data_IF_631125265269
#
_entry.id   IF_631125265269
#
_cell.length_a   1.000
_cell.length_b   1.000
_cell.length_c   1.000
_cell.angle_alpha   90.00
_cell.angle_beta   90.00
_cell.angle_gamma   90.00
#
_symmetry.space_group_name_H-M   'P 1'
#
loop_
_entity.id
_entity.type
_entity.pdbx_description
1 polymer ?
#
# COMPACT_ATOMS: atom_id res chain seq x y z
N UNK A 1 -50.82 34.73 56.25
CA UNK A 1 -51.74 34.11 55.33
C UNK A 1 -52.01 34.74 53.71
N UNK A 2 -51.19 34.54 52.95
CA UNK A 2 -50.72 35.04 51.92
C UNK A 2 -50.05 34.39 50.89
N UNK A 3 -51.12 33.52 50.00
CA UNK A 3 -50.45 32.58 49.04
C UNK A 3 -49.93 33.34 47.72
N UNK A 4 -48.26 33.25 47.25
CA UNK A 4 -48.05 33.48 46.15
C UNK A 4 -48.03 32.32 45.63
N UNK A 5 -49.10 32.42 44.46
CA UNK A 5 -49.16 31.47 43.34
C UNK A 5 -47.86 32.16 41.90
N UNK A 6 -46.71 30.87 42.13
CA UNK A 6 -45.81 31.58 41.44
C UNK A 6 -46.81 30.99 39.44
N UNK A 7 -46.65 32.02 38.59
CA UNK A 7 -46.84 31.71 36.98
C UNK A 7 -46.41 30.75 36.47
N UNK A 8 -47.08 29.18 35.90
CA UNK A 8 -46.28 28.51 35.03
C UNK A 8 -45.48 29.12 33.56
N UNK A 9 -44.63 28.75 33.32
CA UNK A 9 -43.70 28.93 31.84
C UNK A 9 -44.59 28.46 30.89
N UNK A 10 -44.92 29.53 29.61
CA UNK A 10 -45.66 29.30 28.38
C UNK A 10 -44.71 28.41 27.75
N UNK A 11 -45.53 27.35 27.77
CA UNK A 11 -44.75 25.85 26.72
C UNK A 11 -44.66 26.70 25.44
N UNK A 12 -43.04 26.60 25.20
CA UNK A 12 -42.60 26.82 23.69
C UNK A 12 -42.94 26.30 22.75
N UNK A 13 -43.99 26.29 22.14
CA UNK A 13 -44.57 25.21 20.78
C UNK A 13 -43.21 25.64 19.84
N UNK A 14 -42.12 24.52 20.07
CA UNK A 14 -41.33 24.30 18.80
C UNK A 14 -42.03 24.14 17.76
N UNK A 15 -41.66 24.66 16.42
CA UNK A 15 -42.31 25.40 15.32
C UNK A 15 -41.11 24.18 14.52
N UNK A 16 -41.83 22.75 14.14
CA UNK A 16 -41.03 21.45 13.92
C UNK A 16 -41.12 21.59 11.79
N UNK A 17 -41.40 22.79 11.42
CA UNK A 17 -41.79 23.24 9.94
C UNK A 17 -40.25 23.74 9.11
N UNK A 18 -39.74 23.10 8.25
CA UNK A 18 -38.83 23.64 7.05
C UNK A 18 -37.70 23.40 7.68
N UNK A 19 -36.92 21.97 6.71
CA UNK A 19 -36.00 21.62 5.97
C UNK A 19 -36.35 20.61 5.44
N UNK A 20 -36.51 20.24 4.81
CA UNK A 20 -36.85 18.69 3.75
C UNK A 20 -36.59 19.76 2.31
N UNK A 21 -35.66 20.17 1.82
CA UNK A 21 -35.86 21.04 0.61
C UNK A 21 -34.37 20.56 0.27
N UNK A 22 -34.60 19.75 -0.93
CA UNK A 22 -33.44 19.47 -2.04
C UNK A 22 -32.70 17.59 -1.92
N UNK A 23 -33.57 16.97 -2.45
CA UNK A 23 -33.02 15.56 -2.86
C UNK A 23 -31.93 15.49 -3.73
N UNK A 24 -30.66 15.82 -3.70
CA UNK A 24 -29.82 15.85 -4.10
C UNK A 24 -29.19 14.86 -3.42
N UNK A 25 -29.17 13.17 -4.18
CA UNK A 25 -28.50 12.46 -3.67
C UNK A 25 -27.03 12.57 -3.79
N UNK A 26 -26.66 13.57 -2.79
CA UNK A 26 -25.08 13.70 -2.67
C UNK A 26 -24.28 12.40 -2.22
N UNK A 27 -24.01 11.20 -3.17
CA UNK A 27 -22.92 10.21 -2.52
C UNK A 27 -21.83 10.90 -1.74
N UNK A 28 -21.79 11.53 -0.77
CA UNK A 28 -20.58 12.20 -0.03
C UNK A 28 -20.67 10.37 0.86
N UNK A 29 -19.62 10.04 -0.03
CA UNK A 29 -18.52 9.26 0.84
C UNK A 29 -18.40 10.03 1.98
N UNK A 30 -18.45 10.97 2.74
CA UNK A 30 -18.06 11.34 3.57
C UNK A 30 -18.84 10.66 5.19
N UNK A 31 -17.95 10.04 5.60
CA UNK A 31 -17.98 8.78 6.39
C UNK A 31 -19.38 9.68 7.53
N UNK A 32 -21.02 9.45 7.92
CA UNK A 32 -21.63 10.08 8.55
C UNK A 32 -21.15 10.12 10.13
N UNK A 33 -20.23 11.33 10.23
CA UNK A 33 -20.19 11.45 11.66
C UNK A 33 -21.36 11.84 12.63
N UNK A 34 -22.08 11.44 12.63
CA UNK A 34 -23.92 12.21 13.06
C UNK A 34 -23.31 13.00 14.25
N UNK A 35 -24.48 14.14 14.20
CA UNK A 35 -24.06 14.86 15.66
C UNK A 35 -24.13 14.31 17.16
N UNK A 36 -24.85 12.87 16.67
CA UNK A 36 -24.91 11.98 17.95
C UNK A 36 -23.63 11.44 18.25
N UNK A 37 -22.95 11.39 17.72
CA UNK A 37 -21.22 11.20 18.05
C UNK A 37 -20.65 12.16 18.80
N UNK A 38 -20.63 13.08 18.25
CA UNK A 38 -20.21 14.39 19.26
C UNK A 38 -20.49 14.57 19.98
N UNK A 39 -21.98 13.99 20.45
CA UNK A 39 -22.17 14.53 21.56
C UNK A 39 -21.96 13.40 22.18
N UNK A 40 -21.92 12.06 22.11
CA UNK A 40 -21.50 11.20 23.62
C UNK A 40 -20.05 11.42 23.70
N UNK A 41 -19.01 11.85 22.70
CA UNK A 41 -17.35 12.29 23.08
C UNK A 41 -17.54 13.08 23.75
N UNK A 42 -18.35 14.43 23.36
CA UNK A 42 -18.51 15.55 24.96
C UNK A 42 -18.89 14.97 25.68
N UNK A 43 -19.91 14.02 26.36
CA UNK A 43 -20.37 13.25 27.30
C UNK A 43 -19.24 13.25 28.40
N UNK A 44 -18.27 11.82 27.42
CA UNK A 44 -17.17 11.14 28.09
C UNK A 44 -16.14 11.99 28.63
N UNK A 45 -16.13 12.89 27.32
CA UNK A 45 -14.40 13.69 28.47
C UNK A 45 -14.78 14.89 28.68
N UNK A 46 -15.68 15.53 28.79
CA UNK A 46 -16.40 16.59 29.14
C UNK A 46 -16.45 16.63 30.86
N UNK A 47 -15.22 16.25 31.85
CA UNK A 47 -15.72 16.59 33.45
C UNK A 47 -15.58 18.16 33.79
N UNK A 48 -16.25 18.12 34.79
CA UNK A 48 -16.30 19.65 35.36
C UNK A 48 -15.06 20.44 35.62
N UNK A 49 -13.84 19.63 35.76
CA UNK A 49 -12.32 20.16 36.11
C UNK A 49 -11.95 20.52 34.52
N UNK A 50 -12.31 19.87 33.43
CA UNK A 50 -11.45 20.44 32.03
C UNK A 50 -12.70 20.07 31.33
N UNK A 51 -13.06 21.49 31.10
CA UNK A 51 -14.29 21.66 30.53
C UNK A 51 -13.97 21.82 28.92
N UNK A 52 -12.71 21.70 28.15
CA UNK A 52 -11.85 21.83 26.55
C UNK A 52 -10.90 20.75 26.78
N UNK A 53 -11.73 19.20 26.67
CA UNK A 53 -10.40 18.48 26.60
C UNK A 53 -9.75 18.49 25.07
N UNK A 54 -8.31 18.23 25.16
CA UNK A 54 -7.70 18.29 23.44
C UNK A 54 -8.40 17.67 22.59
N UNK A 55 -8.94 16.26 22.95
CA UNK A 55 -10.08 15.09 22.34
C UNK A 55 -10.87 15.74 21.28
N UNK A 56 -11.35 16.90 22.20
CA UNK A 56 -12.68 17.01 21.65
C UNK A 56 -12.03 17.97 20.33
N UNK A 57 -10.92 18.96 20.18
CA UNK A 57 -10.74 19.83 19.27
C UNK A 57 -9.88 19.07 18.11
N UNK A 58 -9.60 17.64 18.61
CA UNK A 58 -9.16 16.72 17.88
C UNK A 58 -9.52 15.93 16.60
N UNK A 59 -11.06 15.70 17.84
CA UNK A 59 -12.20 15.13 16.46
C UNK A 59 -12.79 16.11 15.51
N UNK A 60 -12.82 17.36 16.39
CA UNK A 60 -13.21 19.00 15.34
C UNK A 60 -12.17 18.79 14.52
N UNK A 61 -11.08 18.60 14.66
CA UNK A 61 -10.39 18.60 13.62
C UNK A 61 -10.42 17.37 12.13
N UNK A 62 -10.10 16.27 12.88
CA UNK A 62 -10.64 15.34 11.89
C UNK A 62 -11.59 14.95 10.91
N UNK A 63 -12.91 15.66 11.74
CA UNK A 63 -14.57 15.92 11.02
C UNK A 63 -14.57 16.86 10.23
N UNK A 64 -13.41 17.52 10.23
CA UNK A 64 -13.15 19.13 9.23
C UNK A 64 -13.41 18.57 7.68
N UNK A 65 -14.64 19.06 7.11
CA UNK A 65 -14.62 19.30 6.07
C UNK A 65 -13.09 18.80 4.42
N UNK A 66 -12.34 19.67 5.23
CA UNK A 66 -11.19 19.92 4.35
C UNK A 66 -10.38 18.68 4.73
N UNK A 67 -10.34 18.17 6.02
CA UNK A 67 -9.80 17.21 6.21
C UNK A 67 -10.38 16.46 5.28
N UNK A 68 -11.03 15.51 5.73
CA UNK A 68 -12.06 14.78 4.66
C UNK A 68 -11.76 14.67 3.20
N UNK A 69 -11.73 16.23 2.81
CA UNK A 69 -11.31 16.57 1.38
C UNK A 69 -10.09 15.80 1.33
N UNK A 70 -9.11 15.89 1.97
CA UNK A 70 -7.65 16.21 1.79
C UNK A 70 -7.40 14.08 1.62
N UNK A 71 -7.73 13.86 2.74
CA UNK A 71 -7.97 12.87 2.58
C UNK A 71 -8.47 11.52 1.53
N UNK A 72 -9.54 12.03 1.45
CA UNK A 72 -10.34 11.37 -0.18
C UNK A 72 -9.07 11.98 -1.14
N UNK A 73 -8.28 12.66 -1.52
CA UNK A 73 -7.67 13.10 -2.47
C UNK A 73 -6.48 12.08 -2.08
N UNK A 74 -5.53 12.27 -1.54
CA UNK A 74 -4.92 11.15 -0.47
C UNK A 74 -5.07 9.82 -1.22
N UNK A 75 -6.19 9.00 -0.84
CA UNK A 75 -6.74 8.18 -1.59
C UNK A 75 -6.60 7.71 -2.63
N UNK A 76 -7.36 8.89 -3.73
CA UNK A 76 -7.21 8.68 -4.90
C UNK A 76 -5.80 8.84 -5.59
N UNK A 77 -4.78 9.41 -4.37
CA UNK A 77 -3.51 9.52 -5.11
C UNK A 77 -2.60 8.44 -5.02
N UNK A 78 -3.12 7.36 -3.82
CA UNK A 78 -2.89 6.25 -3.54
C UNK A 78 -2.68 5.35 -4.77
N UNK A 79 -4.13 5.14 -4.63
CA UNK A 79 -4.48 4.34 -6.09
C UNK A 79 -3.94 4.37 -7.00
N UNK A 80 -3.73 5.69 -7.70
CA UNK A 80 -2.83 6.09 -8.51
C UNK A 80 -1.28 5.82 -8.74
N UNK A 81 -0.85 6.01 -7.81
CA UNK A 81 0.61 5.47 -7.39
C UNK A 81 0.50 3.85 -7.38
N UNK A 82 -0.42 3.20 -6.77
CA UNK A 82 -0.28 1.75 -7.13
C UNK A 82 -0.04 1.17 -8.99
N UNK A 83 -1.30 2.25 -9.17
CA UNK A 83 -1.22 1.42 -10.92
C UNK A 83 0.28 2.12 -11.63
N UNK A 84 0.64 3.36 -10.95
CA UNK A 84 2.52 3.40 -11.89
C UNK A 84 3.37 2.80 -11.14
N UNK A 85 3.14 2.78 -10.27
CA UNK A 85 4.46 1.33 -9.95
C UNK A 85 3.82 0.00 -10.86
N UNK A 86 3.09 -0.50 -10.88
CA UNK A 86 2.73 -1.77 -11.89
C UNK A 86 2.83 -1.56 -12.94
N UNK A 87 2.51 -0.45 -13.47
CA UNK A 87 3.24 0.09 -15.00
C UNK A 87 4.62 0.35 -14.84
N UNK A 88 5.13 0.73 -14.08
CA UNK A 88 7.29 0.64 -13.96
C UNK A 88 7.58 -0.63 -13.67
N UNK A 89 6.88 -1.52 -13.28
CA UNK A 89 7.23 -3.17 -12.81
C UNK A 89 7.29 -4.03 -14.13
N UNK A 90 5.95 -3.16 -15.22
CA UNK A 90 5.59 -3.93 -16.58
C UNK A 90 6.74 -3.68 -17.38
N UNK A 91 7.15 -2.44 -17.23
CA UNK A 91 7.68 -1.64 -18.71
C UNK A 91 9.24 -1.93 -18.41
N UNK A 92 9.62 -1.96 -17.24
CA UNK A 92 10.79 -2.27 -16.81
C UNK A 92 11.00 -3.02 -15.57
N UNK A 93 11.28 -4.76 -16.06
CA UNK A 93 11.37 -5.43 -15.00
C UNK A 93 12.03 -5.95 -14.57
N UNK A 94 12.70 -5.99 -13.24
CA UNK A 94 13.49 -6.02 -12.35
C UNK A 94 14.31 -7.26 -13.00
N UNK A 95 16.01 -7.44 -13.30
CA UNK A 95 16.38 -8.40 -14.12
C UNK A 95 16.50 -9.63 -13.13
N UNK A 96 16.04 -9.67 -11.59
CA UNK A 96 15.91 -10.88 -11.21
C UNK A 96 15.05 -11.81 -11.23
N UNK A 97 13.68 -10.99 -11.40
CA UNK A 97 12.28 -11.96 -12.29
C UNK A 97 12.22 -12.20 -13.11
N UNK A 98 13.17 -12.23 -14.39
CA UNK A 98 12.74 -12.65 -15.73
C UNK A 98 14.57 -13.73 -16.23
N UNK A 99 14.40 -14.34 -15.24
CA UNK A 99 16.22 -15.47 -15.91
C UNK A 99 15.41 -16.03 -16.75
N UNK A 100 14.35 -16.36 -17.08
CA UNK A 100 13.70 -17.66 -18.08
C UNK A 100 13.32 -16.55 -19.60
N UNK A 101 13.84 -15.74 -19.96
CA UNK A 101 13.43 -15.51 -21.17
C UNK A 101 14.74 -14.57 -21.83
N UNK A 102 16.00 -14.83 -21.46
CA UNK A 102 17.05 -14.38 -21.68
C UNK A 102 17.72 -15.72 -23.23
N UNK A 103 17.08 -14.42 -24.30
CA UNK A 103 17.35 -15.37 -25.14
C UNK A 103 18.89 -15.30 -25.74
N UNK A 104 19.97 -16.49 -25.77
CA UNK A 104 21.19 -16.72 -25.55
C UNK A 104 21.45 -16.27 -27.56
N UNK A 105 21.94 -15.34 -27.78
CA UNK A 105 22.25 -14.87 -29.30
C UNK A 105 23.51 -15.67 -29.84
N UNK A 106 23.57 -16.76 -30.28
CA UNK A 106 24.89 -17.25 -30.80
C UNK A 106 25.35 -16.78 -31.85
N UNK A 107 26.93 -16.76 -31.47
CA UNK A 107 27.60 -16.44 -33.11
C UNK A 107 27.84 -17.31 -34.10
N UNK A 108 27.82 -17.04 -35.20
CA UNK A 108 28.11 -18.09 -36.57
C UNK A 108 29.86 -18.49 -36.36
N UNK A 109 29.93 -19.98 -36.13
CA UNK A 109 31.35 -19.63 -35.43
C UNK A 109 32.69 -19.47 -36.86
N UNK A 110 33.34 -18.48 -36.72
CA UNK A 110 34.67 -18.66 -37.14
C UNK A 110 35.27 -19.84 -37.14
N UNK A 111 35.04 -20.61 -38.23
CA UNK A 111 36.27 -22.20 -37.91
C UNK A 111 35.96 -23.42 -39.00
N UNK A 112 36.32 -23.07 -39.84
CA UNK A 112 37.18 -24.14 -41.49
C UNK A 112 35.68 -25.00 -41.47
N UNK A 113 35.27 -25.18 -42.73
CA UNK A 113 35.53 -25.99 -43.76
C UNK A 113 34.55 -25.81 -44.68
N UNK A 114 34.88 -25.62 -46.16
CA UNK A 114 34.17 -24.98 -47.36
C UNK A 114 33.95 -26.79 -47.96
N UNK A 115 32.44 -27.38 -47.20
CA UNK A 115 32.09 -28.44 -48.07
C UNK A 115 30.54 -27.56 -48.17
N UNK A 116 30.26 -27.52 -50.00
CA UNK A 116 29.14 -27.72 -50.51
C UNK A 116 28.36 -28.61 -50.53
N UNK A 117 26.96 -27.67 -49.94
CA UNK A 117 25.75 -28.57 -50.25
C UNK A 117 24.14 -27.20 -50.19
N UNK A 118 23.95 -27.22 -51.45
CA UNK A 118 23.46 -28.35 -52.39
C UNK A 118 21.81 -27.68 -52.86
N UNK A 119 21.70 -26.74 -53.36
CA UNK A 119 20.29 -26.09 -53.38
C UNK A 119 19.62 -26.61 -53.95
N UNK A 120 18.45 -27.42 -53.36
CA UNK A 120 17.70 -28.10 -53.56
C UNK A 120 15.77 -27.35 -53.84
N UNK A 121 15.46 -27.07 -54.90
CA UNK A 121 14.54 -26.07 -55.43
C UNK A 121 13.47 -26.12 -54.43
N UNK A 122 12.56 -25.24 -54.08
CA UNK A 122 10.98 -25.17 -53.84
C UNK A 122 10.32 -26.04 -52.59
N UNK A 123 10.62 -25.51 -51.59
CA UNK A 123 9.54 -25.51 -50.59
C UNK A 123 9.88 -24.83 -49.23
N UNK A 124 9.44 -23.04 -49.22
CA UNK A 124 9.80 -22.11 -48.06
C UNK A 124 8.88 -22.31 -47.30
N UNK A 125 9.65 -22.78 -46.11
CA UNK A 125 8.38 -23.38 -44.50
C UNK A 125 8.88 -21.48 -44.32
N UNK A 126 7.44 -20.96 -43.84
CA UNK A 126 7.73 -19.89 -43.42
C UNK A 126 7.36 -19.98 -41.64
N UNK A 127 8.96 -20.35 -40.93
CA UNK A 127 8.61 -20.32 -39.47
C UNK A 127 9.09 -18.46 -39.36
N UNK A 128 7.83 -18.09 -38.88
CA UNK A 128 8.10 -16.74 -38.31
C UNK A 128 8.36 -16.81 -37.06
N UNK A 129 9.75 -16.37 -36.55
CA UNK A 129 9.50 -16.06 -35.30
C UNK A 129 11.24 -14.57 -35.51
N UNK A 130 10.68 -13.36 -35.53
CA UNK A 130 11.62 -12.37 -34.85
C UNK A 130 10.82 -10.82 -35.25
N UNK A 131 10.56 -9.70 -34.28
CA UNK A 131 10.15 -8.85 -34.58
C UNK A 131 11.13 -7.79 -34.57
N UNK A 132 12.01 -7.84 -35.90
CA UNK A 132 13.13 -6.59 -36.05
C UNK A 132 13.06 -6.49 -37.23
N UNK A 133 12.50 -5.48 -37.68
CA UNK A 133 13.16 -5.84 -39.55
C UNK A 133 11.94 -4.46 -39.80
N UNK A 134 13.07 -3.43 -40.17
CA UNK A 134 12.06 -1.86 -40.65
C UNK A 134 13.02 -0.79 -40.45
N UNK A 135 14.21 -0.87 -41.52
CA UNK A 135 15.29 0.24 -41.46
C UNK A 135 16.36 -0.23 -42.31
N UNK A 136 16.49 -0.76 -43.32
CA UNK A 136 17.55 0.02 -44.73
C UNK A 136 18.99 0.17 -44.84
N UNK A 137 19.04 -0.83 -45.24
CA UNK A 137 20.85 -0.81 -46.34
C UNK A 137 21.50 -0.15 -45.51
N UNK A 138 21.95 -1.10 -44.66
CA UNK A 138 23.63 -1.29 -44.37
C UNK A 138 23.72 -2.85 -44.13
N UNK A 139 24.54 -2.50 -45.08
CA UNK A 139 25.23 -4.37 -45.67
C UNK A 139 26.23 -5.41 -44.90
N UNK A 140 26.23 -4.86 -43.57
CA UNK A 140 27.37 -5.37 -42.82
C UNK A 140 26.74 -6.17 -41.27
N UNK A 141 25.17 -6.60 -41.35
CA UNK A 141 24.26 -7.48 -40.07
C UNK A 141 23.75 -8.66 -40.34
N UNK A 142 24.77 -9.68 -40.86
CA UNK A 142 24.22 -10.63 -41.42
C UNK A 142 24.14 -12.12 -39.96
N UNK A 143 25.13 -11.72 -39.13
CA UNK A 143 25.44 -12.54 -38.03
C UNK A 143 24.80 -12.51 -36.51
N UNK A 144 23.15 -12.69 -36.91
CA UNK A 144 22.19 -12.76 -35.78
C UNK A 144 21.58 -14.51 -35.54
N UNK A 145 22.37 -15.48 -35.50
CA UNK A 145 21.94 -16.89 -34.68
C UNK A 145 21.57 -17.76 -35.32
N UNK A 146 22.16 -19.08 -36.21
CA UNK A 146 22.32 -19.99 -36.73
C UNK A 146 21.82 -21.17 -35.32
N UNK A 147 21.26 -22.38 -35.52
CA UNK A 147 21.15 -23.26 -34.10
C UNK A 147 22.05 -24.75 -35.40
N UNK A 148 22.70 -25.38 -34.56
CA UNK A 148 22.07 -25.98 -32.92
C UNK A 148 22.92 -24.71 -31.64
N UNK A 149 22.16 -24.18 -31.00
CA UNK A 149 23.12 -23.72 -30.23
C UNK A 149 24.12 -24.53 -28.74
N UNK A 150 25.48 -23.76 -28.92
CA UNK A 150 26.64 -23.92 -28.29
C UNK A 150 26.55 -23.48 -27.06
N UNK A 151 26.80 -23.58 -26.42
CA UNK A 151 26.83 -23.04 -24.85
C UNK A 151 27.86 -22.14 -24.75
N UNK A 152 27.64 -20.75 -24.45
CA UNK A 152 28.51 -20.10 -24.32
C UNK A 152 28.76 -19.60 -23.03
N UNK A 153 29.93 -19.22 -22.07
CA UNK A 153 30.11 -18.93 -21.02
C UNK A 153 29.67 -17.47 -20.36
N UNK A 154 29.00 -17.10 -21.17
CA UNK A 154 28.27 -15.45 -21.18
C UNK A 154 26.93 -15.59 -21.01
N UNK A 155 26.18 -15.69 -19.86
CA UNK A 155 25.03 -15.41 -19.61
C UNK A 155 24.29 -14.04 -20.41
N UNK A 156 23.45 -14.19 -20.65
CA UNK A 156 22.72 -12.84 -20.97
C UNK A 156 22.93 -11.86 -19.62
N UNK A 157 23.55 -11.11 -19.71
CA UNK A 157 23.96 -9.96 -19.16
C UNK A 157 22.71 -9.00 -19.04
N UNK A 158 21.83 -8.60 -18.02
CA UNK A 158 20.90 -7.58 -17.63
C UNK A 158 21.51 -6.96 -17.01
N UNK A 159 21.69 -5.45 -17.79
CA UNK A 159 22.27 -4.45 -17.50
C UNK A 159 21.52 -3.22 -15.97
N UNK A 160 21.79 -3.54 -14.77
CA UNK A 160 20.84 -2.70 -14.32
C UNK A 160 21.15 -1.83 -14.42
N UNK A 161 21.85 -0.98 -14.59
CA UNK A 161 22.35 0.43 -14.99
C UNK A 161 21.62 1.25 -16.33
N UNK A 162 20.95 0.43 -17.06
CA UNK A 162 20.68 1.08 -18.53
C UNK A 162 19.02 1.98 -17.62
N UNK A 163 18.58 1.94 -16.64
CA UNK A 163 17.32 2.99 -16.53
C UNK A 163 17.52 3.29 -14.97
N UNK A 164 18.33 3.93 -14.76
CA UNK A 164 18.76 4.42 -13.48
C UNK A 164 17.57 5.09 -12.73
N UNK A 165 16.86 5.92 -13.70
CA UNK A 165 15.80 6.96 -13.00
C UNK A 165 14.48 6.11 -13.25
N UNK A 166 14.54 4.95 -13.58
CA UNK A 166 12.95 4.06 -13.21
C UNK A 166 13.34 3.52 -11.99
N UNK A 167 14.43 3.25 -11.56
CA UNK A 167 14.76 2.75 -10.19
C UNK A 167 14.63 3.77 -8.76
N UNK A 168 15.14 4.84 -9.32
CA UNK A 168 15.02 5.93 -8.33
C UNK A 168 13.46 6.10 -8.28
N UNK A 169 12.56 6.46 -9.18
CA UNK A 169 11.34 6.47 -9.56
C UNK A 169 10.60 5.44 -8.78
N UNK A 170 10.98 3.83 -8.67
CA UNK A 170 10.42 3.25 -8.23
C UNK A 170 10.79 3.40 -6.40
N UNK A 171 11.96 3.69 -6.34
CA UNK A 171 12.22 3.54 -4.82
C UNK A 171 11.29 4.81 -4.10
N UNK A 172 10.88 6.24 -4.67
CA UNK A 172 10.38 7.46 -4.42
C UNK A 172 8.70 6.99 -4.21
N UNK A 173 8.57 6.28 -5.17
CA UNK A 173 7.10 5.83 -5.31
C UNK A 173 6.46 4.69 -3.80
N UNK A 174 7.35 4.00 -3.72
CA UNK A 174 7.07 3.39 -2.83
C UNK A 174 7.33 3.62 -1.53
N UNK A 175 8.16 4.86 -0.99
CA UNK A 175 8.34 5.54 0.15
C UNK A 175 6.80 6.30 0.40
N UNK A 176 6.53 6.86 -0.73
CA UNK A 176 4.85 7.69 -0.61
C UNK A 176 3.83 6.65 -0.54
N UNK A 177 4.18 5.47 -1.38
CA UNK A 177 2.66 5.26 -0.68
C UNK A 177 3.00 4.65 0.51
N UNK A 178 4.24 4.17 1.39
CA UNK A 178 4.28 3.79 3.15
C UNK A 178 3.60 4.77 3.54
N UNK A 179 4.23 6.16 3.36
CA UNK A 179 3.79 7.56 4.04
C UNK A 179 2.41 7.64 4.12
N UNK A 180 1.83 7.73 3.27
CA UNK A 180 0.00 7.59 2.83
C UNK A 180 -0.37 6.41 3.37
N UNK A 181 -0.47 5.40 3.55
CA UNK A 181 -0.87 4.44 4.49
C UNK A 181 -0.56 4.44 5.99
N UNK A 182 0.50 4.79 6.10
CA UNK A 182 0.48 5.36 7.51
C UNK A 182 0.08 6.36 7.89
N UNK A 183 -0.14 7.59 7.46
CA UNK A 183 -0.96 8.34 8.03
C UNK A 183 -2.29 7.98 7.66
N UNK A 184 -2.77 7.33 6.88
CA UNK A 184 -4.48 6.74 7.21
C UNK A 184 -4.68 5.84 8.33
N UNK A 185 -3.57 4.96 8.71
CA UNK A 185 -3.06 3.90 10.01
C UNK A 185 -3.17 4.61 11.17
N UNK A 186 -2.36 5.60 11.10
CA UNK A 186 -2.41 6.77 12.35
C UNK A 186 -4.26 7.58 12.64
N UNK A 187 -4.65 7.78 11.39
CA UNK A 187 -6.04 8.20 11.34
C UNK A 187 -6.78 7.61 12.05
N UNK A 188 -7.13 6.63 11.39
CA UNK A 188 -8.01 5.33 12.32
C UNK A 188 -7.78 4.71 13.59
N UNK A 189 -6.96 4.82 13.64
CA UNK A 189 -6.46 4.48 14.98
C UNK A 189 -6.51 5.92 16.36
N UNK A 190 -6.40 6.80 15.93
CA UNK A 190 -6.93 7.86 16.55
C UNK A 190 -8.16 8.20 16.19
N UNK A 191 -8.90 8.12 15.77
CA UNK A 191 -10.60 7.71 16.01
C UNK A 191 -11.20 6.47 16.71
N UNK A 192 -9.97 5.24 16.85
CA UNK A 192 -10.28 4.23 17.38
C UNK A 192 -10.55 4.52 19.43
N UNK A 193 -9.80 5.80 19.15
CA UNK A 193 -9.09 6.26 20.30
C UNK A 193 -10.06 7.11 21.03
N UNK A 194 -10.55 7.81 20.13
CA UNK A 194 -11.73 8.82 20.40
C UNK A 194 -13.03 8.44 20.65
N UNK A 195 -13.34 7.58 20.03
CA UNK A 195 -14.34 6.60 20.54
C UNK A 195 -14.58 5.86 21.14
N UNK A 196 -13.55 5.26 21.27
CA UNK A 196 -13.28 4.13 21.88
C UNK A 196 -13.92 2.77 21.30
N UNK A 197 -13.01 1.58 21.66
CA UNK A 197 -13.21 0.43 21.14
C UNK A 197 -14.59 -0.41 21.05
N UNK A 198 -15.40 0.03 21.85
CA UNK A 198 -16.95 -0.62 21.58
C UNK A 198 -17.53 0.24 20.81
N UNK A 199 -17.69 1.07 20.52
CA UNK A 199 -18.20 1.79 19.91
C UNK A 199 -17.87 1.73 17.81
N UNK A 200 -16.63 1.75 18.23
CA UNK A 200 -15.97 1.74 16.67
C UNK A 200 -16.36 0.47 16.19
N UNK A 201 -16.05 -0.76 16.96
CA UNK A 201 -16.61 -2.02 16.52
C UNK A 201 -17.79 -2.24 16.47
N UNK A 202 -18.67 -1.21 16.51
CA UNK A 202 -20.12 -1.25 16.34
C UNK A 202 -20.67 -1.40 14.66
N UNK A 203 -19.73 -0.43 14.27
CA UNK A 203 -19.43 0.17 12.66
C UNK A 203 -19.08 -1.16 11.72
N UNK A 204 -19.47 -1.95 11.11
CA UNK A 204 -18.37 -2.90 10.60
C UNK A 204 -17.42 -2.22 9.32
N UNK A 205 -18.03 -0.97 8.78
CA UNK A 205 -17.61 -0.25 7.91
C UNK A 205 -15.86 0.41 8.17
N UNK A 206 -16.20 0.83 9.61
CA UNK A 206 -14.68 1.08 10.33
C UNK A 206 -13.79 0.14 10.16
N UNK A 207 -14.53 -1.44 11.20
CA UNK A 207 -13.35 -2.10 11.30
C UNK A 207 -12.84 -2.44 10.14
N UNK A 208 -13.81 -3.14 8.63
CA UNK A 208 -13.33 -3.21 7.48
C UNK A 208 -12.19 -2.42 7.04
N UNK A 209 -12.51 -1.14 7.17
CA UNK A 209 -10.87 -0.29 6.75
C UNK A 209 -9.94 -0.34 7.30
N UNK A 210 -9.75 -0.40 8.62
CA UNK A 210 -8.89 -0.26 9.58
C UNK A 210 -8.14 -1.91 9.22
N UNK A 211 -8.84 -3.14 8.99
CA UNK A 211 -8.45 -4.36 8.63
C UNK A 211 -7.83 -4.21 7.24
N UNK A 212 -8.42 -3.35 6.69
CA UNK A 212 -7.69 -3.30 4.87
C UNK A 212 -6.65 -2.28 5.31
N UNK A 213 -6.22 -1.30 5.69
CA UNK A 213 -4.98 -0.56 5.76
C UNK A 213 -4.33 -1.25 6.54
N UNK A 214 -4.12 -1.86 7.76
CA UNK A 214 -3.41 -2.61 8.35
C UNK A 214 -2.89 -3.54 7.25
N UNK A 215 -3.97 -4.51 6.80
CA UNK A 215 -3.25 -5.50 5.61
C UNK A 215 -2.14 -4.96 4.90
N UNK A 216 -2.66 -3.85 4.07
CA UNK A 216 -2.08 -3.19 3.18
C UNK A 216 -0.62 -2.74 3.10
N UNK A 217 -0.55 -2.52 4.59
CA UNK A 217 0.49 -1.51 5.16
C UNK A 217 1.23 -2.80 5.62
N UNK A 218 0.91 -4.15 6.29
CA UNK A 218 2.01 -5.05 5.99
C UNK A 218 2.72 -5.98 4.77
N UNK A 219 1.60 -5.83 4.37
CA UNK A 219 2.14 -6.10 3.02
C UNK A 219 3.22 -5.74 2.24
N UNK A 220 2.83 -4.55 2.17
CA UNK A 220 4.07 -3.47 1.86
C UNK A 220 5.21 -3.33 2.57
N UNK A 221 5.36 -3.27 3.54
CA UNK A 221 6.64 -3.93 4.81
C UNK A 221 7.17 -4.74 4.44
N UNK A 222 6.33 -6.10 4.25
CA UNK A 222 6.76 -7.88 3.97
C UNK A 222 7.32 -7.80 2.96
N UNK A 223 6.91 -7.07 1.48
CA UNK A 223 7.37 -6.87 0.21
C UNK A 223 8.76 -6.08 0.36
N UNK A 224 9.01 -4.88 1.22
CA UNK A 224 10.10 -3.86 1.38
C UNK A 224 11.14 -5.13 2.22
N UNK A 225 10.46 -5.58 3.13
CA UNK A 225 11.43 -6.69 4.24
C UNK A 225 12.16 -7.55 3.05
N UNK A 226 11.61 -8.57 2.51
CA UNK A 226 11.38 -9.69 1.50
C UNK A 226 12.68 -9.11 0.42
N UNK A 227 12.08 -8.25 -0.01
CA UNK A 227 12.63 -7.26 -1.16
C UNK A 227 14.36 -7.36 -1.14
N UNK A 228 14.53 -6.70 0.22
CA UNK A 228 15.58 -6.66 0.51
C UNK A 228 16.59 -7.65 1.28
N UNK A 229 15.71 -8.78 1.74
CA UNK A 229 16.59 -10.14 2.48
C UNK A 229 16.58 -11.46 1.99
N UNK A 230 15.98 -11.30 0.74
CA UNK A 230 16.38 -12.11 -0.92
C UNK A 230 18.29 -11.73 -1.01
N UNK A 231 18.31 -10.50 -1.00
CA UNK A 231 19.65 -10.38 -1.10
C UNK A 231 20.73 -10.86 -0.18
N UNK A 232 20.27 -11.13 1.35
CA UNK A 232 20.65 -11.46 2.23
C UNK A 232 19.88 -12.87 3.04
N UNK A 233 20.03 -13.84 2.09
CA UNK A 233 19.26 -14.57 2.61
C UNK A 233 19.97 -15.60 4.10
N UNK A 234 19.73 -14.99 5.17
CA UNK A 234 20.40 -15.63 6.49
C UNK A 234 20.06 -14.97 7.75
N UNK A 235 19.27 -15.53 8.28
CA UNK A 235 19.30 -15.24 9.84
C UNK A 235 18.81 -13.48 10.85
N UNK A 236 17.34 -14.31 11.24
CA UNK A 236 16.64 -14.23 12.55
C UNK A 236 15.62 -13.83 12.93
N UNK A 237 15.16 -12.94 11.90
CA UNK A 237 13.56 -12.14 12.54
C UNK A 237 12.58 -11.86 12.46
N UNK A 238 12.46 -13.74 12.07
CA UNK A 238 11.00 -14.08 11.78
C UNK A 238 10.47 -14.69 13.52
N UNK A 239 11.08 -13.66 14.67
CA UNK A 239 10.53 -14.06 15.90
C UNK A 239 9.71 -13.21 16.39
N UNK A 240 9.45 -12.04 15.80
CA UNK A 240 8.32 -10.96 15.76
C UNK A 240 7.43 -10.79 15.44
N UNK A 241 7.12 -10.64 14.39
CA UNK A 241 5.79 -10.98 13.68
C UNK A 241 4.70 -11.84 14.34
N UNK A 242 4.89 -12.71 14.66
CA UNK A 242 3.96 -13.68 15.13
C UNK A 242 3.80 -12.96 16.70
N UNK A 243 3.89 -12.18 17.50
CA UNK A 243 3.82 -11.36 18.65
C UNK A 243 3.00 -10.98 18.92
N UNK A 244 3.12 -9.84 18.01
CA UNK A 244 2.23 -8.88 17.74
C UNK A 244 0.88 -8.78 16.88
N UNK A 245 0.23 -10.07 16.25
CA UNK A 245 -0.81 -10.33 15.85
C UNK A 245 -2.13 -11.39 16.19
N UNK A 246 -1.65 -11.51 17.75
CA UNK A 246 -2.19 -12.31 18.92
C UNK A 246 -2.94 -11.48 19.49
N UNK A 247 -4.60 -11.55 19.40
CA UNK A 247 -5.25 -10.24 20.04
C UNK A 247 -5.39 -10.34 21.28
N UNK A 248 -4.81 -10.90 22.40
CA UNK A 248 -4.85 -11.74 24.04
C UNK A 248 -4.29 -11.40 24.99
N UNK A 249 -3.44 -10.55 24.84
CA UNK A 249 -2.84 -9.81 26.07
C UNK A 249 -2.60 -8.16 25.86
N UNK A 250 -3.35 -7.79 27.24
CA UNK A 250 -3.83 -8.57 28.83
C UNK A 250 -4.63 -7.37 29.17
N UNK A 251 -5.83 -8.21 29.32
CA UNK A 251 -6.15 -7.26 30.78
C UNK A 251 -5.80 -7.48 31.85
N UNK A 252 -4.69 -8.06 32.04
CA UNK A 252 -3.72 -8.57 33.54
C UNK A 252 -2.55 -7.57 33.69
N UNK A 253 -3.55 -7.06 35.06
CA UNK A 253 -2.26 -6.06 35.30
C UNK A 253 -0.96 -7.15 35.95
N UNK A 254 -0.23 -7.90 35.27
CA UNK A 254 0.89 -8.99 36.16
C UNK A 254 2.24 -8.37 36.08
N UNK A 255 2.64 -7.63 37.37
CA UNK A 255 4.14 -7.24 37.39
C UNK A 255 4.83 -8.60 36.86
N UNK A 256 5.99 -8.58 35.59
CA UNK A 256 6.79 -9.31 35.56
C UNK A 256 8.03 -8.87 35.68
N UNK A 257 9.01 -9.23 36.55
CA UNK A 257 10.30 -8.86 36.75
C UNK A 257 10.87 -9.96 35.62
N UNK A 258 11.70 -9.55 34.67
CA UNK A 258 12.86 -9.92 33.79
C UNK A 258 14.31 -9.87 35.00
N UNK A 259 13.94 -11.10 35.57
CA UNK A 259 15.36 -11.10 36.34
C UNK A 259 16.19 -11.70 35.19
N UNK A 260 17.21 -10.81 34.75
CA UNK A 260 18.51 -11.06 33.73
C UNK A 260 19.20 -11.82 34.74
N UNK A 261 19.09 -13.18 34.26
CA UNK A 261 20.07 -14.74 34.75
C UNK A 261 21.95 -13.72 34.36
N UNK A 262 22.44 -13.07 34.73
CA UNK A 262 23.92 -12.87 34.85
C UNK A 262 24.83 -13.96 34.91
N UNK A 263 24.79 -15.00 33.57
CA UNK A 263 25.69 -16.14 33.58
C UNK A 263 27.13 -15.61 34.26
N UNK A 264 27.54 -15.90 35.59
CA UNK A 264 29.16 -16.17 35.91
C UNK A 264 29.38 -17.47 35.78
N UNK A 265 30.44 -17.53 35.12
CA UNK A 265 31.36 -18.99 35.50
C UNK A 265 31.69 -19.99 33.85
N UNK A 266 32.75 -19.25 33.19
CA UNK A 266 33.98 -19.76 32.74
C UNK A 266 34.76 -18.97 32.39
#
# INVERSE_FOLDING_TARGET
MTSEESPLPASATIDRRNEYSGGGKRFSFAVPTTKEENSMVKKRHVTDDNKHPWQCRLLEILNSQTVQYILIVLLLLDVCIIFSELALDAFYPNCNLIERDAISCCAVGEGGDPHVVGAVDGFVVETMRLLGAGGEKDEHHSDLCAAPLVETSHPAGCDDYKYEGAHIAHAVLFAFTLIILGLFEIELLLMVYLLGPKKYFSQVLYVLDLFVVTVSLALEITFRVVHKDILHDLVGIHSISCVALCPNWSWFGGKYYIRVARDKDA
#
